data_IF_680313834873
#
_entry.id   IF_680313834873
#
_cell.length_a   1.000
_cell.length_b   1.000
_cell.length_c   1.000
_cell.angle_alpha   90.00
_cell.angle_beta   90.00
_cell.angle_gamma   90.00
#
_symmetry.space_group_name_H-M   'P 1'
#
loop_
_entity.id
_entity.type
_entity.pdbx_description
1 polymer ?
#
# COMPACT_ATOMS: atom_id res chain seq x y z
N UNK A 1 5.05 12.75 12.85
CA UNK A 1 3.75 13.15 11.99
C UNK A 1 2.57 13.35 13.59
N UNK A 2 1.66 14.43 12.95
CA UNK A 2 0.64 14.82 14.32
C UNK A 2 -0.29 13.98 13.95
N UNK A 3 -1.49 13.82 15.03
CA UNK A 3 -2.45 12.95 15.15
C UNK A 3 -3.44 14.06 15.09
N UNK A 4 -4.15 13.96 13.92
CA UNK A 4 -5.49 14.49 14.03
C UNK A 4 -7.01 13.72 14.30
N UNK A 5 -7.42 14.29 15.36
CA UNK A 5 -9.34 13.69 15.53
C UNK A 5 -9.56 14.02 14.40
N UNK A 6 -10.67 13.15 14.11
CA UNK A 6 -11.71 13.18 13.04
C UNK A 6 -12.91 12.75 14.13
N UNK A 7 -14.16 13.10 13.58
CA UNK A 7 -15.61 12.53 14.26
C UNK A 7 -16.09 12.00 13.02
N UNK A 8 -17.15 10.75 13.04
CA UNK A 8 -17.77 10.39 11.67
C UNK A 8 -18.87 11.42 11.68
N UNK A 9 -19.50 11.65 10.93
CA UNK A 9 -21.42 12.25 10.80
C UNK A 9 -22.51 11.38 11.25
N UNK A 10 -23.41 11.38 11.39
CA UNK A 10 -24.30 10.50 11.89
C UNK A 10 -24.59 9.31 10.04
N UNK A 11 -24.01 9.77 9.80
CA UNK A 11 -24.19 8.24 8.05
C UNK A 11 -22.60 7.71 8.48
N UNK A 12 -22.02 7.65 9.16
CA UNK A 12 -20.77 7.28 9.51
C UNK A 12 -19.23 7.73 8.66
N UNK A 13 -19.82 8.83 7.95
CA UNK A 13 -18.81 9.28 7.04
C UNK A 13 -17.93 10.03 7.77
N UNK A 14 -16.33 9.95 7.03
CA UNK A 14 -15.12 10.53 7.71
C UNK A 14 -14.55 11.64 7.08
N UNK A 15 -14.42 12.89 6.88
CA UNK A 15 -14.04 13.78 6.01
C UNK A 15 -12.56 13.83 6.08
N UNK A 16 -11.90 13.20 4.70
CA UNK A 16 -10.41 13.38 5.01
C UNK A 16 -9.86 14.75 4.68
N UNK A 17 -9.08 15.60 5.23
CA UNK A 17 -8.48 16.86 4.89
C UNK A 17 -8.21 16.81 3.58
N UNK A 18 -8.14 18.33 2.87
CA UNK A 18 -7.41 18.19 2.16
C UNK A 18 -6.44 18.40 1.21
N UNK A 19 -5.68 18.18 2.12
CA UNK A 19 -3.78 18.39 2.28
C UNK A 19 -3.78 16.78 1.69
N UNK A 20 -4.51 16.19 2.62
CA UNK A 20 -3.93 14.61 2.52
C UNK A 20 -5.11 13.96 1.01
N UNK A 21 -5.93 14.24 0.71
CA UNK A 21 -6.76 14.26 -0.85
C UNK A 21 -5.87 14.49 -1.83
N UNK A 22 -4.98 15.74 -1.59
CA UNK A 22 -4.25 16.26 -2.57
C UNK A 22 -3.10 15.12 -2.57
N UNK A 23 -2.54 14.65 -1.84
CA UNK A 23 -1.42 13.35 -1.22
C UNK A 23 -1.90 12.24 -1.57
N UNK A 24 -3.06 11.70 -1.34
CA UNK A 24 -3.26 10.28 -1.57
C UNK A 24 -4.42 9.95 -2.83
N UNK A 25 -5.30 11.08 -3.22
CA UNK A 25 -6.04 11.09 -4.12
C UNK A 25 -7.69 10.94 -3.92
N UNK A 26 -8.81 10.53 -3.94
CA UNK A 26 -10.19 10.31 -3.27
C UNK A 26 -10.25 9.06 -3.48
N UNK A 27 -9.72 8.11 -3.95
CA UNK A 27 -10.45 6.63 -3.71
C UNK A 27 -9.18 5.46 -3.24
N UNK A 28 -9.96 5.06 -1.95
CA UNK A 28 -9.44 3.98 -1.13
C UNK A 28 -9.92 3.02 -1.29
N UNK A 29 -8.98 1.85 -0.61
CA UNK A 29 -9.72 0.22 0.30
C UNK A 29 -9.81 0.66 1.17
N UNK A 30 -11.21 0.25 1.80
CA UNK A 30 -11.58 -0.12 3.33
C UNK A 30 -10.77 -1.48 3.96
N UNK A 31 -9.65 -1.53 4.64
CA UNK A 31 -9.45 -2.64 5.16
C UNK A 31 -9.65 -2.92 6.25
N UNK A 32 -10.51 -4.22 7.02
CA UNK A 32 -10.36 -4.50 8.40
C UNK A 32 -9.45 -5.07 8.93
N UNK A 33 -9.23 -4.56 10.54
CA UNK A 33 -7.71 -5.32 10.65
C UNK A 33 -8.59 -5.53 12.19
N UNK A 34 -7.77 -6.65 12.82
CA UNK A 34 -8.10 -6.93 14.26
C UNK A 34 -8.45 -5.76 15.52
N UNK A 35 -8.09 -4.41 15.15
CA UNK A 35 -8.07 -3.46 15.87
C UNK A 35 -8.12 -2.38 15.54
N UNK A 36 -8.49 -2.09 14.41
CA UNK A 36 -9.68 -1.17 14.09
C UNK A 36 -9.63 -1.05 11.85
N UNK A 37 -9.87 -0.07 11.35
CA UNK A 37 -9.39 -0.14 9.78
C UNK A 37 -8.65 0.56 9.85
N UNK A 38 -7.96 0.15 7.99
CA UNK A 38 -7.14 1.00 7.55
C UNK A 38 -7.76 1.40 6.18
N UNK A 39 -7.17 2.66 5.80
CA UNK A 39 -7.43 3.31 3.94
C UNK A 39 -6.71 3.36 3.19
N UNK A 40 -6.58 2.33 2.59
CA UNK A 40 -5.26 2.43 1.41
C UNK A 40 -5.89 3.03 -0.19
N UNK A 41 -4.96 4.02 -0.26
CA UNK A 41 -5.19 4.39 -1.58
C UNK A 41 -5.02 3.77 -2.54
N UNK A 42 -6.49 3.99 -3.41
CA UNK A 42 -6.23 3.42 -4.80
C UNK A 42 -5.81 4.25 -5.99
N UNK A 43 -4.70 3.58 -6.37
CA UNK A 43 -4.44 4.65 -7.84
C UNK A 43 -5.01 4.06 -9.14
N UNK A 44 -5.24 5.31 -9.90
CA UNK A 44 -5.84 5.01 -11.31
C UNK A 44 -5.22 4.42 -12.28
N UNK A 45 -4.08 4.56 -12.31
CA UNK A 45 -2.93 3.11 -12.73
C UNK A 45 -2.09 2.90 -11.53
N UNK A 46 -2.54 1.59 -11.29
CA UNK A 46 -1.71 0.58 -10.04
C UNK A 46 -0.28 0.23 -10.62
N UNK A 47 -0.06 0.38 -12.40
CA UNK A 47 0.86 -0.56 -12.39
C UNK A 47 2.22 1.02 -12.66
N UNK A 48 1.42 1.84 -13.06
CA UNK A 48 2.26 2.72 -13.54
C UNK A 48 2.71 3.28 -12.01
N UNK A 49 2.05 3.28 -10.66
CA UNK A 49 2.11 3.89 -9.49
C UNK A 49 3.07 3.07 -8.95
N UNK A 50 3.03 1.81 -8.86
CA UNK A 50 4.11 0.65 -8.53
C UNK A 50 5.33 1.35 -9.34
N UNK A 51 5.31 0.96 -10.54
CA UNK A 51 6.79 1.40 -11.43
C UNK A 51 7.31 2.77 -10.71
N UNK A 52 6.36 3.78 -10.63
CA UNK A 52 6.83 5.03 -9.46
C UNK A 52 7.44 4.95 -8.48
N UNK A 53 6.76 4.31 -7.10
CA UNK A 53 7.49 3.91 -6.20
C UNK A 53 8.81 3.06 -6.08
N UNK A 54 8.77 1.99 -7.68
CA UNK A 54 10.17 1.58 -7.29
C UNK A 54 11.65 1.53 -7.14
N UNK A 55 12.31 1.46 -6.46
CA UNK A 55 13.55 1.84 -6.58
C UNK A 55 14.59 1.73 -8.28
N UNK A 56 15.40 2.78 -8.46
CA UNK A 56 15.91 2.27 -9.78
C UNK A 56 16.44 1.18 -10.07
N UNK A 57 17.47 0.27 -8.85
CA UNK A 57 17.33 -0.75 -8.89
C UNK A 57 16.22 -1.97 -9.41
N UNK A 58 14.94 -1.62 -9.45
CA UNK A 58 14.05 -2.37 -9.24
C UNK A 58 13.21 -1.95 -10.73
N UNK A 59 13.48 -1.03 -11.27
CA UNK A 59 13.06 0.04 -12.60
C UNK A 59 14.00 -0.94 -14.10
N UNK A 60 15.54 -1.59 -13.54
CA UNK A 60 16.13 -1.35 -14.47
C UNK A 60 16.51 -3.11 -14.42
N UNK A 61 15.81 -3.59 -13.06
CA UNK A 61 16.35 -5.39 -13.40
C UNK A 61 14.99 -5.71 -14.72
N UNK A 62 16.23 -7.12 -15.27
CA UNK A 62 14.88 -7.90 -16.25
C UNK A 62 13.95 -9.23 -15.44
N UNK A 63 12.99 -9.04 -16.16
CA UNK A 63 11.83 -10.02 -15.45
C UNK A 63 12.55 -11.48 -15.04
N UNK A 64 13.72 -11.53 -15.73
CA UNK A 64 14.30 -13.06 -15.67
C UNK A 64 14.77 -12.50 -13.37
N UNK A 65 15.83 -12.03 -13.78
CA UNK A 65 16.23 -11.35 -12.36
C UNK A 65 15.13 -11.55 -11.06
N UNK A 66 14.06 -10.45 -11.63
CA UNK A 66 12.93 -10.18 -10.87
C UNK A 66 12.48 -11.93 -10.22
N UNK A 67 12.12 -12.50 -11.28
CA UNK A 67 11.45 -14.02 -11.24
C UNK A 67 12.67 -14.89 -10.14
N UNK A 68 13.74 -14.92 -10.44
CA UNK A 68 14.85 -15.65 -9.89
C UNK A 68 14.96 -14.96 -8.08
N UNK A 69 14.76 -13.75 -8.03
CA UNK A 69 14.95 -13.32 -6.25
C UNK A 69 13.55 -13.26 -5.71
N UNK A 70 12.81 -13.20 -6.61
CA UNK A 70 11.01 -13.28 -5.96
C UNK A 70 11.10 -14.54 -5.65
N UNK A 71 11.32 -15.76 -6.46
CA UNK A 71 11.31 -16.91 -5.47
C UNK A 71 12.23 -17.66 -4.83
N UNK A 72 13.64 -17.07 -4.34
CA UNK A 72 15.06 -16.78 -3.47
C UNK A 72 13.55 -16.78 -1.72
N UNK A 73 13.40 -15.50 -2.03
CA UNK A 73 12.61 -15.12 -1.39
C UNK A 73 11.46 -15.57 -0.37
N UNK A 74 10.49 -15.54 -1.10
CA UNK A 74 9.38 -17.07 -1.01
C UNK A 74 10.02 -18.43 -0.28
N UNK A 75 11.19 -18.82 -1.05
CA UNK A 75 11.78 -20.14 -0.34
C UNK A 75 12.10 -20.24 1.09
N UNK A 76 12.96 -18.94 1.27
CA UNK A 76 13.56 -18.33 2.70
C UNK A 76 12.21 -17.96 3.70
N UNK A 77 11.29 -17.53 3.29
CA UNK A 77 10.21 -16.99 4.11
C UNK A 77 9.60 -18.40 4.47
N UNK A 78 9.41 -19.29 3.09
CA UNK A 78 8.86 -21.09 3.64
C UNK A 78 9.56 -22.07 4.34
N UNK A 79 10.65 -21.83 4.36
CA UNK A 79 11.54 -22.28 5.39
C UNK A 79 11.88 -21.74 6.64
N UNK A 80 11.46 -20.13 6.99
CA UNK A 80 11.41 -19.66 8.07
C UNK A 80 10.37 -20.30 9.10
N UNK A 81 8.86 -20.61 8.47
CA UNK A 81 7.75 -20.72 9.16
C UNK A 81 7.67 -22.02 8.93
N UNK A 82 8.81 -23.22 9.02
CA UNK A 82 8.64 -24.90 9.49
C UNK A 82 9.48 -25.27 10.44
N UNK A 83 9.70 -23.71 11.73
CA UNK A 83 10.63 -24.70 12.74
C UNK A 83 9.86 -24.38 13.92
#
# INVERSE_FOLDING_TARGET
MGTSEVATDERGRITIPKELRERFGERYRLVELRDGIKLLPRPDDPVAALRGAASEALKQASMDELRAEGLDEAQEQAGENVR
#
